data_IF_641653870976
#
_entry.id   IF_641653870976
#
_cell.length_a   1.000
_cell.length_b   1.000
_cell.length_c   1.000
_cell.angle_alpha   90.00
_cell.angle_beta   90.00
_cell.angle_gamma   90.00
#
_symmetry.space_group_name_H-M   'P 1'
#
loop_
_entity.id
_entity.type
_entity.pdbx_description
1 polymer ?
#
# COMPACT_ATOMS: atom_id res chain seq x y z
N UNK A 1 65.15 -13.23 -36.02
CA UNK A 1 65.10 -14.43 -34.94
C UNK A 1 65.26 -13.56 -33.73
N UNK A 2 64.53 -14.69 -32.72
CA UNK A 2 65.06 -14.81 -30.96
C UNK A 2 65.15 -13.49 -30.52
N UNK A 3 64.02 -12.97 -29.00
CA UNK A 3 63.43 -14.40 -28.64
C UNK A 3 62.37 -13.97 -27.30
N UNK A 4 61.35 -14.14 -27.01
CA UNK A 4 60.54 -14.08 -25.92
C UNK A 4 60.44 -13.19 -24.66
N UNK A 5 60.25 -12.37 -24.13
CA UNK A 5 60.29 -12.40 -22.50
C UNK A 5 58.39 -12.14 -22.54
N UNK A 6 57.85 -13.33 -21.68
CA UNK A 6 56.42 -13.48 -21.42
C UNK A 6 56.16 -13.96 -19.82
N UNK A 7 54.99 -13.44 -19.33
CA UNK A 7 54.94 -13.23 -18.06
C UNK A 7 55.17 -11.87 -16.85
N UNK A 8 54.25 -12.01 -16.13
CA UNK A 8 53.09 -11.81 -15.28
C UNK A 8 52.30 -11.11 -15.71
N UNK A 9 50.80 -10.96 -15.77
CA UNK A 9 49.46 -10.47 -15.07
C UNK A 9 49.10 -11.31 -14.09
N UNK A 10 48.99 -10.70 -12.71
CA UNK A 10 48.44 -11.21 -11.29
C UNK A 10 47.26 -11.46 -11.55
N UNK A 11 46.57 -12.41 -11.35
CA UNK A 11 45.23 -12.41 -11.10
C UNK A 11 44.94 -11.93 -9.97
N UNK A 12 43.74 -10.87 -10.13
CA UNK A 12 42.52 -11.22 -9.14
C UNK A 12 43.00 -11.26 -7.76
N UNK A 13 43.00 -10.06 -6.69
CA UNK A 13 41.53 -9.85 -5.80
C UNK A 13 40.44 -9.13 -6.06
N UNK A 14 39.76 -10.01 -6.08
CA UNK A 14 38.15 -9.59 -5.73
C UNK A 14 38.26 -9.31 -4.40
N UNK A 15 38.20 -7.88 -4.10
CA UNK A 15 37.65 -6.73 -3.34
C UNK A 15 36.16 -6.42 -3.22
N UNK A 16 35.61 -8.04 -2.74
CA UNK A 16 34.08 -7.83 -2.62
C UNK A 16 33.65 -6.62 -1.86
N UNK A 17 32.91 -5.99 -2.35
CA UNK A 17 32.25 -4.63 -2.54
C UNK A 17 30.97 -5.02 -1.44
N UNK A 18 31.68 -5.22 -0.05
CA UNK A 18 31.01 -5.41 0.98
C UNK A 18 30.31 -3.64 1.14
N UNK A 19 29.73 -3.05 -0.10
CA UNK A 19 29.38 -1.70 -0.30
C UNK A 19 28.01 -2.27 0.43
N UNK A 20 27.53 -1.55 2.01
CA UNK A 20 26.12 -1.40 2.37
C UNK A 20 25.24 -2.63 2.67
N UNK A 21 25.17 -3.69 3.39
CA UNK A 21 24.22 -4.41 3.80
C UNK A 21 23.91 -3.66 5.48
N UNK A 22 24.58 -2.28 5.81
CA UNK A 22 23.98 -1.67 6.55
C UNK A 22 23.88 0.08 6.76
N UNK A 23 23.21 0.23 5.31
CA UNK A 23 23.45 2.01 5.01
C UNK A 23 21.55 2.20 4.91
N UNK A 24 21.03 2.26 5.78
CA UNK A 24 20.09 3.07 6.06
C UNK A 24 19.12 3.11 7.64
N UNK A 25 20.22 3.21 8.76
CA UNK A 25 18.95 2.65 9.36
C UNK A 25 18.65 3.95 9.97
N UNK A 26 18.82 5.35 9.35
CA UNK A 26 17.99 6.42 9.40
C UNK A 26 17.29 7.37 8.16
N UNK A 27 16.31 7.90 8.02
CA UNK A 27 16.01 8.41 6.96
C UNK A 27 15.73 10.24 7.46
N UNK A 28 16.23 10.95 7.57
CA UNK A 28 15.96 12.27 8.67
C UNK A 28 16.11 11.71 10.03
N UNK A 29 15.03 11.73 10.86
CA UNK A 29 14.94 12.03 12.01
C UNK A 29 14.25 10.41 12.48
N UNK A 30 13.91 9.76 11.44
CA UNK A 30 12.78 8.49 11.76
C UNK A 30 14.27 7.41 11.93
N UNK A 31 14.02 6.60 12.79
CA UNK A 31 14.91 5.51 13.27
C UNK A 31 14.06 4.03 12.73
N UNK A 32 14.74 3.41 11.53
CA UNK A 32 14.24 2.83 10.40
C UNK A 32 14.00 1.65 10.73
N UNK A 33 15.13 1.16 11.94
CA UNK A 33 14.82 0.02 12.74
C UNK A 33 13.54 -0.57 13.57
N UNK A 34 12.30 0.37 13.97
CA UNK A 34 11.82 0.60 14.60
C UNK A 34 10.62 -0.21 13.96
N UNK A 35 10.44 -0.39 12.40
CA UNK A 35 9.50 -0.72 11.65
C UNK A 35 9.54 -2.44 11.15
N UNK A 36 8.64 -2.89 11.40
CA UNK A 36 8.67 -4.58 10.98
C UNK A 36 8.89 -4.69 9.71
N UNK A 37 8.69 -3.79 8.73
CA UNK A 37 9.02 -4.08 7.33
C UNK A 37 10.59 -3.32 7.16
N UNK A 38 10.91 -3.94 5.87
CA UNK A 38 12.53 -3.23 5.33
C UNK A 38 11.37 -2.18 4.79
N UNK A 39 13.07 -0.86 4.34
CA UNK A 39 12.46 0.24 3.36
C UNK A 39 11.77 -0.24 2.10
N UNK A 40 12.35 -0.94 1.94
CA UNK A 40 11.76 -1.40 0.44
C UNK A 40 10.38 -1.83 0.26
N UNK A 41 9.97 -2.75 1.17
CA UNK A 41 8.42 -3.20 1.59
C UNK A 41 7.69 -1.69 1.78
N UNK A 42 8.11 -1.23 2.90
CA UNK A 42 7.38 0.12 3.21
C UNK A 42 7.17 0.77 2.25
N UNK A 43 7.98 0.66 0.84
CA UNK A 43 8.32 1.72 -0.54
C UNK A 43 6.85 1.11 -1.09
N UNK A 44 7.35 -0.06 -1.53
CA UNK A 44 6.38 -1.17 -2.13
C UNK A 44 4.73 -0.65 -1.50
N UNK A 45 4.71 -0.56 -0.43
CA UNK A 45 3.11 -0.29 0.46
C UNK A 45 2.65 1.23 0.82
N UNK A 46 3.62 1.77 0.37
CA UNK A 46 3.36 3.47 0.00
C UNK A 46 3.41 3.67 -1.30
N UNK A 47 3.61 2.89 -2.02
CA UNK A 47 4.17 3.63 -3.31
C UNK A 47 3.87 4.79 -3.75
N UNK A 48 5.90 5.43 -3.01
CA UNK A 48 5.46 7.03 -3.53
C UNK A 48 5.11 8.25 -4.57
N UNK A 49 5.13 7.08 -5.53
CA UNK A 49 4.83 7.67 -6.81
C UNK A 49 3.18 7.93 -6.99
N UNK A 50 2.53 7.20 -6.52
CA UNK A 50 1.16 6.55 -6.36
C UNK A 50 -0.04 7.52 -5.62
N UNK A 51 0.82 7.03 -4.36
CA UNK A 51 0.73 7.11 -3.28
C UNK A 51 1.29 8.37 -1.76
N UNK A 52 1.78 9.23 -2.90
CA UNK A 52 2.52 10.18 -2.02
C UNK A 52 2.21 10.82 -0.77
N UNK A 53 1.20 11.09 -0.58
CA UNK A 53 0.65 11.22 0.83
C UNK A 53 0.33 10.56 1.69
N UNK A 54 0.93 8.89 1.71
CA UNK A 54 0.46 8.04 1.99
C UNK A 54 1.98 7.05 2.82
N UNK A 55 2.97 8.07 2.89
CA UNK A 55 4.65 8.04 3.64
C UNK A 55 4.53 8.23 4.58
N UNK A 56 4.62 7.15 5.75
CA UNK A 56 4.57 6.55 7.11
C UNK A 56 6.16 6.76 7.67
N UNK A 57 7.07 6.60 6.57
CA UNK A 57 8.09 6.17 7.55
C UNK A 57 9.83 7.25 7.02
N UNK A 58 9.02 8.55 6.72
CA UNK A 58 10.05 9.54 6.51
C UNK A 58 9.78 10.63 7.58
N UNK A 59 8.71 10.79 8.20
CA UNK A 59 8.85 12.53 9.13
C UNK A 59 8.26 11.34 10.93
N UNK A 60 8.32 11.73 12.01
CA UNK A 60 7.76 11.15 13.04
C UNK A 60 6.61 11.68 12.52
N UNK A 61 5.90 11.05 13.28
CA UNK A 61 3.99 12.02 13.40
C UNK A 61 4.40 13.06 14.71
N UNK A 62 2.98 13.80 14.36
CA UNK A 62 3.01 15.09 15.13
C UNK A 62 1.82 15.04 15.81
N UNK A 63 2.05 16.29 16.60
CA UNK A 63 0.81 16.78 17.62
C UNK A 63 0.51 15.43 19.01
N UNK A 64 -0.48 15.81 19.74
CA UNK A 64 -0.78 15.05 20.94
C UNK A 64 -0.45 13.67 21.02
N UNK A 65 -1.01 12.39 19.56
CA UNK A 65 -1.05 11.57 19.85
C UNK A 65 0.23 11.12 18.67
N UNK A 66 1.17 11.67 18.93
CA UNK A 66 2.20 11.41 18.18
C UNK A 66 2.73 10.23 18.37
N UNK A 67 2.98 9.79 19.53
CA UNK A 67 3.24 8.53 20.38
C UNK A 67 2.43 7.48 19.84
N UNK A 68 1.22 7.47 19.54
CA UNK A 68 0.09 6.81 19.14
C UNK A 68 -0.06 6.04 17.98
N UNK A 69 0.30 6.87 17.01
CA UNK A 69 0.48 7.09 15.53
C UNK A 69 2.19 6.80 15.20
N UNK A 70 3.14 7.10 15.81
CA UNK A 70 4.38 5.75 15.54
C UNK A 70 4.39 4.84 16.01
N UNK A 71 3.84 3.94 17.38
CA UNK A 71 3.45 2.83 17.64
C UNK A 71 2.69 2.10 16.77
N UNK A 72 2.06 2.81 15.87
CA UNK A 72 1.00 1.92 14.87
C UNK A 72 1.71 1.81 13.38
N UNK A 73 2.33 3.03 13.12
CA UNK A 73 2.88 2.96 11.51
C UNK A 73 4.33 2.17 11.49
N UNK A 74 5.01 1.36 13.18
CA UNK A 74 5.73 1.08 13.76
C UNK A 74 5.63 -0.57 13.61
N UNK A 75 4.52 -1.05 13.69
CA UNK A 75 4.16 -2.35 14.01
C UNK A 75 4.21 -2.67 15.63
N UNK A 76 4.30 -1.42 16.59
CA UNK A 76 4.57 -2.07 17.77
C UNK A 76 3.41 -2.27 18.64
N UNK A 77 2.58 -3.52 18.35
CA UNK A 77 1.72 -4.28 18.81
C UNK A 77 1.81 -4.16 20.93
N UNK A 78 2.94 -4.52 21.04
CA UNK A 78 2.87 -4.59 22.50
C UNK A 78 3.08 -2.79 23.09
N UNK A 79 3.13 -1.72 22.32
CA UNK A 79 3.31 -0.33 22.82
C UNK A 79 1.65 -0.27 22.73
N UNK A 80 1.07 -0.43 21.68
CA UNK A 80 -0.02 -0.30 21.21
C UNK A 80 -1.30 -0.68 22.15
N UNK A 81 -1.21 -1.80 22.85
CA UNK A 81 -1.73 -2.28 23.79
C UNK A 81 -1.72 -1.57 24.88
N UNK A 82 -0.66 -1.50 25.37
CA UNK A 82 -0.23 -0.60 26.85
C UNK A 82 -1.07 0.87 26.92
N UNK A 83 -1.26 1.36 25.43
CA UNK A 83 -1.41 3.00 25.41
C UNK A 83 -3.28 2.47 25.38
N UNK A 84 -3.93 1.65 24.81
CA UNK A 84 -5.02 1.20 25.02
C UNK A 84 -5.61 1.09 26.27
N UNK A 85 -4.79 0.13 26.89
CA UNK A 85 -5.07 0.09 28.57
C UNK A 85 -4.83 0.95 29.55
N UNK A 86 -4.41 2.17 28.95
CA UNK A 86 -4.22 3.08 29.39
C UNK A 86 -5.62 4.40 29.06
N UNK A 87 -6.19 3.90 28.07
CA UNK A 87 -7.48 4.78 27.83
C UNK A 87 -6.71 5.46 26.62
N UNK A 88 -5.90 5.35 25.57
CA UNK A 88 -6.33 5.72 23.97
C UNK A 88 -6.88 5.84 22.98
N UNK A 89 -7.55 7.35 23.11
CA UNK A 89 -9.01 7.42 21.72
C UNK A 89 -8.53 6.60 20.37
N UNK A 90 -9.49 5.65 20.36
CA UNK A 90 -8.85 5.09 18.84
C UNK A 90 -9.12 5.69 18.28
N UNK A 91 -9.79 6.42 18.18
CA UNK A 91 -10.51 7.27 17.32
C UNK A 91 -9.95 8.44 17.08
N UNK A 92 -8.85 8.74 17.88
CA UNK A 92 -7.77 10.26 17.71
C UNK A 92 -7.65 10.31 16.18
N UNK A 93 -7.33 11.05 15.74
CA UNK A 93 -7.27 11.52 14.05
C UNK A 93 -5.68 11.65 13.70
N UNK A 94 -4.79 11.24 12.65
CA UNK A 94 -3.36 11.80 12.50
C UNK A 94 -3.10 13.06 11.78
N UNK A 95 -3.69 14.07 11.97
CA UNK A 95 -4.05 15.74 11.87
C UNK A 95 -3.13 15.99 10.03
N UNK A 96 -1.80 15.56 10.77
CA UNK A 96 -0.14 15.79 9.53
C UNK A 96 -0.92 14.84 8.37
N UNK A 97 -1.87 13.20 8.47
CA UNK A 97 -1.75 12.21 7.64
C UNK A 97 -3.53 12.47 7.04
N UNK A 98 -3.83 13.33 7.06
CA UNK A 98 -5.34 13.79 6.19
C UNK A 98 -6.28 13.10 7.68
N UNK A 99 -6.04 13.20 9.00
CA UNK A 99 -7.03 12.33 9.55
C UNK A 99 -7.15 11.14 9.69
N UNK A 100 -6.30 10.29 9.36
CA UNK A 100 -6.03 8.89 9.30
C UNK A 100 -6.31 8.58 10.59
N UNK A 101 -7.02 6.89 10.76
CA UNK A 101 -7.29 6.89 12.24
C UNK A 101 -6.02 5.59 12.15
N UNK A 102 -5.89 5.47 13.90
CA UNK A 102 -5.11 3.90 13.87
C UNK A 102 -5.47 2.75 12.94
N UNK A 103 -6.58 2.54 13.35
CA UNK A 103 -7.03 1.56 12.39
C UNK A 103 -6.65 1.23 11.06
N UNK A 104 -7.26 2.68 10.29
CA UNK A 104 -6.65 3.30 8.87
C UNK A 104 -5.44 2.90 8.82
N UNK A 105 -3.97 3.88 9.25
CA UNK A 105 -2.61 3.05 9.34
C UNK A 105 -2.31 1.52 9.61
N UNK A 106 -2.91 0.57 10.64
CA UNK A 106 -2.64 -0.52 10.30
C UNK A 106 -3.08 -0.85 9.45
N UNK A 107 -4.24 -0.85 8.79
CA UNK A 107 -4.90 -1.77 7.47
C UNK A 107 -4.22 -0.99 6.52
N UNK A 108 -3.73 0.09 5.71
CA UNK A 108 -3.18 0.41 5.07
C UNK A 108 -1.23 0.22 5.28
N UNK A 109 -0.49 -0.33 5.97
CA UNK A 109 0.66 -0.38 6.24
C UNK A 109 0.48 -2.56 6.36
N UNK A 110 -0.75 -2.97 6.77
CA UNK A 110 -0.77 -4.44 6.62
C UNK A 110 0.02 -5.32 7.94
N UNK A 111 -0.66 -4.54 8.68
CA UNK A 111 -0.62 -4.97 10.39
C UNK A 111 -1.80 -5.91 10.95
N UNK A 112 -2.32 -6.88 10.27
CA UNK A 112 -3.11 -8.06 10.56
C UNK A 112 -3.47 -8.11 12.24
N UNK A 113 -2.55 -7.98 12.88
CA UNK A 113 -2.91 -8.59 14.53
C UNK A 113 -2.92 -7.07 15.02
N UNK A 114 -2.51 -5.73 14.69
CA UNK A 114 -3.18 -4.19 15.00
C UNK A 114 -4.66 -4.09 14.50
N UNK A 115 -4.94 -4.74 13.34
CA UNK A 115 -6.30 -4.23 13.31
C UNK A 115 -7.07 -5.10 13.80
N UNK A 116 -7.06 -6.63 13.76
CA UNK A 116 -7.30 -7.56 15.14
C UNK A 116 -7.51 -6.86 16.29
N UNK A 117 -7.04 -6.61 16.57
CA UNK A 117 -7.11 -5.83 18.25
C UNK A 117 -7.86 -4.90 18.28
N UNK A 118 -7.51 -4.21 17.04
CA UNK A 118 -8.39 -2.40 17.25
C UNK A 118 -9.60 -2.76 17.10
N UNK A 119 -9.71 -3.64 16.56
CA UNK A 119 -11.14 -4.02 15.80
C UNK A 119 -11.88 -4.67 16.89
N UNK A 120 -11.48 -5.52 17.91
CA UNK A 120 -11.60 -6.06 19.42
C UNK A 120 -11.76 -5.06 20.24
N UNK A 121 -11.27 -4.19 20.13
CA UNK A 121 -11.05 -3.45 21.64
C UNK A 121 -12.28 -1.59 20.69
N UNK A 122 -12.80 -1.99 19.90
CA UNK A 122 -14.43 -1.32 19.88
C UNK A 122 -13.61 -0.36 17.91
N UNK A 123 -12.86 -0.07 18.04
CA UNK A 123 -12.41 1.20 17.00
C UNK A 123 -13.47 0.88 15.56
N UNK A 124 -13.52 2.02 15.26
CA UNK A 124 -14.63 1.95 14.12
C UNK A 124 -14.26 1.29 12.73
N UNK A 125 -14.44 0.14 12.27
CA UNK A 125 -14.15 -0.08 10.77
C UNK A 125 -14.57 0.62 9.69
N UNK A 126 -15.16 1.34 9.84
CA UNK A 126 -15.85 2.88 9.33
C UNK A 126 -14.86 3.58 9.34
N UNK A 127 -14.08 3.84 9.54
CA UNK A 127 -13.31 4.55 10.11
C UNK A 127 -12.70 5.69 8.16
N UNK A 128 -12.90 6.82 8.23
CA UNK A 128 -12.78 7.64 7.01
C UNK A 128 -11.27 8.47 7.54
N UNK A 129 -10.75 9.44 6.56
CA UNK A 129 -10.02 10.25 6.30
C UNK A 129 -10.05 11.47 5.53
N UNK A 130 -9.22 12.37 5.44
CA UNK A 130 -9.93 13.70 4.21
C UNK A 130 -9.38 13.58 2.91
N UNK A 131 -8.43 12.67 2.54
CA UNK A 131 -8.14 11.88 1.26
C UNK A 131 -8.95 11.12 0.60
N UNK A 132 -9.15 10.00 0.62
CA UNK A 132 -9.73 8.96 -0.54
C UNK A 132 -10.35 7.92 0.30
N UNK A 133 -10.50 8.33 1.38
CA UNK A 133 -10.63 6.60 2.52
C UNK A 133 -12.29 6.66 2.79
N UNK A 134 -13.49 5.46 2.07
CA UNK A 134 -14.40 6.12 2.75
C UNK A 134 -14.75 4.61 3.77
N UNK A 135 -13.74 4.06 3.96
CA UNK A 135 -13.97 2.99 5.45
C UNK A 135 -12.55 2.10 5.36
N UNK A 136 -12.51 1.53 6.53
CA UNK A 136 -10.82 0.98 6.55
C UNK A 136 -10.36 -0.24 5.59
N UNK A 137 -11.52 -0.86 4.97
CA UNK A 137 -11.31 -1.74 3.54
C UNK A 137 -10.54 -0.99 2.63
N UNK A 138 -10.52 0.14 1.92
CA UNK A 138 -10.11 0.82 1.17
C UNK A 138 -8.99 1.04 1.86
N UNK A 139 -8.28 1.79 2.51
CA UNK A 139 -7.17 1.43 3.52
C UNK A 139 -5.99 -0.17 3.12
N UNK A 140 -6.64 -1.06 3.24
CA UNK A 140 -6.21 -2.18 3.17
C UNK A 140 -5.65 -2.47 1.58
N UNK A 141 -6.66 -2.17 0.65
CA UNK A 141 -6.75 -2.28 -0.59
C UNK A 141 -5.30 -1.35 -1.20
N UNK A 142 -5.14 0.01 -1.07
CA UNK A 142 -4.12 0.85 -1.20
C UNK A 142 -2.80 0.46 -0.90
N UNK A 143 -2.71 -0.05 0.35
CA UNK A 143 -1.84 -1.13 1.21
C UNK A 143 -0.98 -1.90 0.42
N UNK A 144 -1.93 -2.68 -0.28
CA UNK A 144 -1.54 -4.00 -0.66
C UNK A 144 -1.91 -4.98 0.20
N UNK A 145 -2.57 -5.30 1.17
CA UNK A 145 -2.98 -5.90 2.51
C UNK A 145 -4.84 -6.79 2.48
N UNK A 146 -3.93 -7.71 1.11
CA UNK A 146 -4.84 -8.75 0.94
C UNK A 146 -5.91 -9.30 2.27
N UNK A 147 -4.86 -9.64 3.15
CA UNK A 147 -5.31 -10.72 4.08
C UNK A 147 -6.49 -9.64 5.38
N UNK A 148 -5.63 -7.85 5.10
CA UNK A 148 -6.60 -7.15 6.04
C UNK A 148 -7.95 -7.47 5.11
N UNK A 149 -7.60 -7.20 3.73
CA UNK A 149 -8.89 -6.91 2.98
C UNK A 149 -10.22 -8.44 3.04
N UNK A 150 -9.54 -9.33 2.92
CA UNK A 150 -10.19 -10.33 3.37
C UNK A 150 -10.79 -10.02 5.32
N UNK A 151 -10.15 -10.17 6.32
CA UNK A 151 -10.64 -9.73 7.41
C UNK A 151 -11.92 -8.70 7.46
N UNK A 152 -11.36 -7.85 6.67
CA UNK A 152 -12.51 -6.52 7.20
C UNK A 152 -13.58 -6.71 6.24
N UNK A 153 -13.59 -7.25 5.18
CA UNK A 153 -14.48 -7.69 4.44
C UNK A 153 -15.41 -8.69 4.98
N UNK A 154 -15.18 -9.57 5.68
CA UNK A 154 -16.02 -11.00 6.81
C UNK A 154 -16.78 -10.22 7.40
N UNK A 155 -16.02 -9.30 8.64
CA UNK A 155 -16.81 -8.00 9.48
C UNK A 155 -18.38 -7.30 8.88
N UNK A 156 -17.76 -6.49 7.94
CA UNK A 156 -18.85 -6.19 7.44
C UNK A 156 -19.83 -6.48 6.59
N UNK A 157 -19.54 -8.33 6.41
CA UNK A 157 -21.23 -8.76 6.13
C UNK A 157 -21.93 -8.14 4.87
N UNK A 158 -20.94 -8.16 4.42
CA UNK A 158 -21.67 -7.68 3.09
C UNK A 158 -22.20 -6.47 2.16
N UNK A 159 -21.52 -5.39 3.17
CA UNK A 159 -21.80 -3.79 2.85
C UNK A 159 -20.90 -3.74 2.22
N UNK A 160 -19.46 -4.41 2.05
CA UNK A 160 -18.32 -3.69 0.92
C UNK A 160 -19.31 -4.15 -0.37
N UNK A 161 -19.69 -3.49 -1.31
CA UNK A 161 -20.01 -3.29 -2.72
C UNK A 161 -18.27 -2.93 -3.85
N UNK A 162 -17.85 -3.95 -4.18
CA UNK A 162 -16.94 -4.01 -4.89
C UNK A 162 -17.06 -3.02 -6.37
N UNK A 163 -18.58 -2.99 -6.82
CA UNK A 163 -18.56 -2.36 -8.00
C UNK A 163 -19.69 -1.11 -7.39
N UNK A 164 -19.60 -0.53 -6.65
CA UNK A 164 -20.06 0.68 -5.67
C UNK A 164 -18.66 1.90 -6.61
N UNK A 165 -19.48 2.86 -7.31
CA UNK A 165 -18.54 3.99 -7.71
C UNK A 165 -18.10 5.07 -6.38
N UNK A 166 -17.37 5.83 -5.93
CA UNK A 166 -17.29 6.81 -5.78
C UNK A 166 -17.60 8.00 -6.41
N UNK A 167 -17.40 9.21 -5.71
CA UNK A 167 -18.18 10.57 -6.25
C UNK A 167 -16.96 10.65 -7.42
N UNK A 168 -15.68 10.56 -7.79
CA UNK A 168 -14.94 10.29 -8.71
C UNK A 168 -14.77 9.43 -9.70
N UNK A 169 -16.09 8.27 -9.46
CA UNK A 169 -16.17 7.11 -10.77
C UNK A 169 -15.02 6.21 -10.64
N UNK A 170 -14.68 6.33 -9.46
CA UNK A 170 -13.29 4.64 -9.26
C UNK A 170 -14.31 3.84 -8.60
N UNK A 171 -13.91 2.75 -8.37
CA UNK A 171 -14.61 1.50 -7.78
C UNK A 171 -13.21 1.20 -7.12
N UNK A 172 -13.56 0.18 -6.06
CA UNK A 172 -12.64 -0.42 -5.35
C UNK A 172 -11.75 -1.43 -5.71
N UNK A 173 -12.23 -1.93 -6.69
CA UNK A 173 -11.46 -2.98 -7.86
C UNK A 173 -10.87 -2.33 -8.53
N UNK A 174 -11.12 -0.36 -9.36
CA UNK A 174 -10.09 -0.12 -10.21
C UNK A 174 -9.10 0.82 -9.39
N UNK A 175 -8.92 0.82 -7.47
CA UNK A 175 -7.92 1.21 -7.11
C UNK A 175 -7.29 0.53 -6.76
N UNK A 176 -8.00 -1.21 -6.59
CA UNK A 176 -6.84 -2.49 -6.63
C UNK A 176 -5.52 -2.68 -7.72
N UNK A 177 -6.46 -2.36 -8.81
CA UNK A 177 -5.59 -2.81 -10.11
C UNK A 177 -4.87 -1.10 -10.82
N UNK A 178 -5.37 -0.10 -10.52
CA UNK A 178 -4.37 1.03 -10.78
C UNK A 178 -3.45 1.12 -9.73
N UNK A 179 -3.08 0.46 -8.49
CA UNK A 179 -2.09 0.59 -7.64
C UNK A 179 -1.55 -0.92 -7.78
N UNK A 180 -1.79 -1.70 -8.98
CA UNK A 180 -0.75 -2.94 -9.10
C UNK A 180 -1.13 -3.75 -7.70
N UNK A 181 -2.28 -4.17 -7.05
CA UNK A 181 -2.07 -4.51 -5.57
C UNK A 181 -2.84 -5.97 -6.08
N UNK A 182 -2.06 -6.52 -6.95
CA UNK A 182 -2.30 -7.83 -7.76
C UNK A 182 -3.08 -8.92 -6.72
N UNK A 183 -2.68 -8.88 -5.60
CA UNK A 183 -3.40 -10.48 -4.74
C UNK A 183 -4.62 -9.75 -4.14
N UNK A 184 -4.84 -8.67 -4.62
CA UNK A 184 -5.91 -7.89 -3.53
C UNK A 184 -6.95 -7.87 -5.12
N UNK A 185 -6.19 -8.06 -6.16
CA UNK A 185 -7.20 -7.97 -7.84
C UNK A 185 -7.37 -9.65 -7.71
N UNK A 186 -6.75 -10.35 -7.51
CA UNK A 186 -7.05 -11.79 -7.84
C UNK A 186 -8.47 -12.17 -6.19
N UNK A 187 -8.31 -11.30 -5.34
CA UNK A 187 -9.27 -11.58 -4.21
C UNK A 187 -10.85 -11.23 -4.69
N UNK A 188 -10.68 -9.53 -5.30
CA UNK A 188 -12.20 -8.96 -5.95
C UNK A 188 -12.54 -9.60 -6.82
N UNK A 189 -12.07 -10.56 -7.84
CA UNK A 189 -12.30 -11.15 -9.25
C UNK A 189 -12.82 -12.15 -8.42
N UNK A 190 -13.21 -13.06 -7.50
CA UNK A 190 -14.21 -13.85 -6.77
C UNK A 190 -15.56 -13.36 -6.75
N UNK A 191 -16.08 -11.67 -7.01
CA UNK A 191 -17.13 -11.43 -6.78
C UNK A 191 -17.29 -10.73 -7.71
N UNK A 192 -17.05 -10.99 -8.94
CA UNK A 192 -17.62 -10.60 -10.26
C UNK A 192 -17.48 -9.24 -10.00
N UNK A 193 -16.62 -8.71 -10.15
CA UNK A 193 -16.22 -6.75 -9.99
C UNK A 193 -16.77 -6.61 -11.80
N UNK A 194 -16.97 -5.62 -12.07
CA UNK A 194 -16.76 -5.05 -13.46
C UNK A 194 -15.66 -4.70 -13.77
N UNK A 195 -14.82 -5.36 -14.71
CA UNK A 195 -14.08 -5.03 -15.55
C UNK A 195 -13.72 -3.79 -16.38
N UNK A 196 -14.52 -3.83 -16.85
CA UNK A 196 -14.67 -1.99 -17.86
C UNK A 196 -14.99 -1.12 -17.22
N UNK A 197 -14.88 -0.84 -15.92
CA UNK A 197 -15.34 0.37 -15.56
C UNK A 197 -14.61 1.23 -15.60
N UNK A 198 -15.29 2.81 -16.20
CA UNK A 198 -14.30 3.95 -16.60
C UNK A 198 -14.64 4.70 -15.68
N UNK A 199 -13.56 5.74 -14.68
CA UNK A 199 -13.51 6.84 -14.06
C UNK A 199 -12.94 7.51 -14.88
N UNK A 200 -14.27 8.83 -15.26
CA UNK A 200 -13.52 10.15 -15.62
C UNK A 200 -14.01 11.34 -14.83
N UNK A 201 -12.49 12.04 -14.26
CA UNK A 201 -12.75 13.01 -13.67
C UNK A 201 -11.89 13.99 -13.83
N UNK A 202 -12.20 15.58 -13.65
CA UNK A 202 -11.69 16.53 -13.85
C UNK A 202 -10.83 17.31 -13.08
N UNK A 203 -10.77 16.50 -11.50
CA UNK A 203 -9.53 17.10 -10.56
C UNK A 203 -9.64 16.53 -9.82
N UNK A 204 -8.26 15.48 -10.07
CA UNK A 204 -7.46 15.33 -10.56
C UNK A 204 -7.79 14.56 -12.05
N UNK A 205 -7.09 14.68 -12.96
CA UNK A 205 -7.93 14.45 -14.64
C UNK A 205 -7.73 12.99 -14.22
N UNK A 206 -8.09 11.83 -13.56
CA UNK A 206 -8.67 10.92 -13.83
C UNK A 206 -9.28 10.34 -15.11
N UNK A 207 -8.82 9.52 -16.30
CA UNK A 207 -8.84 8.76 -17.14
C UNK A 207 -8.48 7.72 -17.42
N UNK A 208 -9.18 6.54 -16.72
CA UNK A 208 -8.91 5.17 -16.13
C UNK A 208 -9.59 4.35 -16.17
N UNK A 209 -9.65 3.07 -16.76
CA UNK A 209 -10.28 1.81 -16.65
C UNK A 209 -9.49 0.68 -15.63
N UNK A 210 -9.78 -0.36 -15.41
CA UNK A 210 -8.85 -1.34 -14.26
C UNK A 210 -7.45 -1.44 -15.03
N UNK A 211 -7.91 -1.98 -17.06
CA UNK A 211 -6.55 -2.21 -17.16
C UNK A 211 -5.74 -1.14 -18.09
N UNK A 212 -6.37 -0.68 -18.01
CA UNK A 212 -5.63 1.10 -18.81
C UNK A 212 -4.88 1.87 -17.66
N UNK A 213 -5.23 2.38 -16.98
CA UNK A 213 -4.50 2.37 -15.52
C UNK A 213 -3.20 1.09 -14.64
N UNK A 214 -3.36 0.33 -15.04
CA UNK A 214 -2.61 -0.84 -14.81
C UNK A 214 -1.32 -0.90 -16.33
N UNK A 215 -1.76 -0.64 -17.08
CA UNK A 215 -0.97 -0.75 -18.01
C UNK A 215 -0.10 0.98 -18.20
N UNK A 216 -0.81 1.74 -17.63
CA UNK A 216 -0.07 3.45 -17.64
C UNK A 216 1.27 3.43 -16.65
N UNK A 217 0.56 2.26 -15.49
CA UNK A 217 1.66 2.26 -14.32
C UNK A 217 2.51 1.69 -14.49
N UNK A 218 2.92 0.23 -15.87
CA UNK A 218 3.71 -0.23 -15.56
C UNK A 218 3.62 -1.51 -14.72
N UNK A 219 1.92 -1.98 -14.16
CA UNK A 219 1.78 -3.02 -13.50
C UNK A 219 1.59 -4.61 -14.62
N UNK A 220 2.52 -4.90 -15.19
CA UNK A 220 2.04 -5.89 -16.32
C UNK A 220 1.45 -7.54 -15.51
N UNK A 221 1.63 -7.70 -14.43
CA UNK A 221 1.50 -8.86 -13.80
C UNK A 221 -0.38 -8.50 -13.71
N UNK A 222 -0.40 -7.41 -13.26
CA UNK A 222 -2.10 -7.19 -13.14
C UNK A 222 -2.74 -6.80 -14.08
N UNK A 223 -1.94 -6.29 -15.23
CA UNK A 223 -2.43 -6.02 -16.75
C UNK A 223 -3.09 -7.56 -17.08
N UNK A 224 -1.85 -8.19 -17.45
CA UNK A 224 -1.94 -9.36 -17.74
C UNK A 224 -2.88 -10.43 -17.46
N UNK A 225 -2.88 -10.57 -15.46
CA UNK A 225 -4.30 -11.02 -15.19
C UNK A 225 -6.00 -10.45 -15.73
N UNK A 226 -6.20 -9.04 -15.59
CA UNK A 226 -7.28 -8.48 -16.70
C UNK A 226 -7.33 -8.65 -18.26
N UNK A 227 -6.60 -8.87 -19.21
CA UNK A 227 -6.52 -9.43 -20.39
C UNK A 227 -6.54 -10.66 -20.40
N UNK A 228 -6.18 -11.49 -19.57
CA UNK A 228 -6.74 -12.65 -19.60
C UNK A 228 -8.19 -13.06 -19.01
N UNK A 229 -9.07 -12.01 -18.29
CA UNK A 229 -10.40 -12.48 -17.79
C UNK A 229 -11.20 -10.93 -18.68
N UNK A 230 -10.29 -10.72 -19.87
CA UNK A 230 -11.43 -10.26 -21.14
C UNK A 230 -11.67 -8.61 -20.83
N UNK A 231 -10.63 -7.95 -19.93
CA UNK A 231 -10.91 -6.65 -19.29
C UNK A 231 -10.63 -5.77 -21.31
N UNK A 232 -11.59 -5.06 -21.19
CA UNK A 232 -11.01 -4.00 -22.13
C UNK A 232 -10.18 -2.85 -22.07
N UNK A 233 -9.01 -2.29 -22.73
CA UNK A 233 -8.63 -1.39 -22.46
C UNK A 233 -9.30 0.07 -22.94
N UNK A 234 -10.16 0.84 -22.43
CA UNK A 234 -10.79 1.89 -22.72
C UNK A 234 -10.51 2.85 -23.66
N UNK A 235 -9.35 3.15 -23.54
CA UNK A 235 -8.20 4.08 -24.69
C UNK A 235 -7.81 3.38 -25.98
N UNK A 236 -8.14 2.29 -25.95
CA UNK A 236 -7.63 1.46 -27.29
C UNK A 236 -8.43 0.57 -27.53
N UNK A 237 -9.82 0.56 -27.16
CA UNK A 237 -10.81 -0.79 -27.46
C UNK A 237 -10.48 -2.05 -27.59
N UNK A 238 -9.19 -2.38 -26.91
CA UNK A 238 -8.43 -3.57 -26.80
C UNK A 238 -8.08 -4.34 -25.79
N UNK A 239 -8.34 -5.87 -25.66
CA UNK A 239 -7.82 -6.55 -24.70
C UNK A 239 -6.39 -6.30 -24.23
N UNK A 240 -5.42 -5.06 -24.58
CA UNK A 240 -4.37 -4.92 -24.48
C UNK A 240 -3.88 -3.58 -23.96
N UNK A 241 -2.31 -3.84 -23.60
CA UNK A 241 -1.83 -2.13 -23.07
C UNK A 241 -1.55 -1.12 -24.78
N UNK A 242 -1.59 -2.07 -25.72
CA UNK A 242 -1.34 -1.71 -26.95
C UNK A 242 -2.34 -1.45 -27.78
#
# INVERSE_FOLDING_TARGET
>A
MMKLAKIVFLASLVASSSFNLYAQEKKGNVDLSKFRFSYEEMQQIANPKLLSHRIFYETPSVGPDAAWFDAVKQGNLATVKKMVEAGQNLEAKDEASLGQTALGWAAFIGYLDIVQYLTEQGADIRATDRADVYNTVKSAVMGKNVEVVKYLHERLKNEVDWNAKEKDGETLFMVAAVDGRLDTVKYILQFNPDLNVVAINENPKINASPLSGACEHGFTDVANLLIEKGAINHKTGKSSCD
#
